data_IF_502246996193
#
_entry.id   IF_502246996193
#
_cell.length_a   1.000
_cell.length_b   1.000
_cell.length_c   1.000
_cell.angle_alpha   90.00
_cell.angle_beta   90.00
_cell.angle_gamma   90.00
#
_symmetry.space_group_name_H-M   'P 1'
#
loop_
_entity.id
_entity.type
_entity.pdbx_description
1 polymer ?
#
# COMPACT_ATOMS: atom_id res chain seq x y z
N UNK A 1 -15.13 9.92 -9.52
CA UNK A 1 -14.37 10.61 -8.10
C UNK A 1 -14.85 9.83 -6.98
N UNK A 2 -13.69 9.15 -5.84
CA UNK A 2 -14.10 7.95 -5.03
C UNK A 2 -14.91 9.14 -3.88
N UNK A 3 -15.79 7.94 -3.01
CA UNK A 3 -16.02 8.20 -1.57
C UNK A 3 -14.35 8.70 -0.97
N UNK A 4 -15.06 8.67 0.60
CA UNK A 4 -13.99 8.97 1.58
C UNK A 4 -13.91 6.89 1.86
N UNK A 5 -15.09 6.49 1.99
CA UNK A 5 -14.81 4.82 1.56
C UNK A 5 -13.78 4.70 1.18
N UNK A 6 -14.12 4.95 -0.48
CA UNK A 6 -13.14 4.31 -1.35
C UNK A 6 -11.97 4.60 -1.19
N UNK A 7 -11.56 5.81 -0.55
CA UNK A 7 -10.11 6.26 -0.28
C UNK A 7 -9.37 5.58 0.62
N UNK A 8 -10.40 4.92 1.90
CA UNK A 8 -9.55 4.61 2.68
C UNK A 8 -9.50 2.87 2.76
N UNK A 9 -10.59 2.10 1.33
CA UNK A 9 -10.24 1.25 1.44
C UNK A 9 -8.92 1.04 -0.13
N UNK A 10 -9.14 2.17 -0.21
CA UNK A 10 -7.54 2.26 -1.74
C UNK A 10 -6.39 2.26 -1.06
N UNK A 11 -6.28 2.76 -0.04
CA UNK A 11 -4.71 3.12 0.87
C UNK A 11 -4.85 1.60 1.29
N UNK A 12 -5.69 0.81 2.08
CA UNK A 12 -5.62 -0.33 2.82
C UNK A 12 -4.72 -1.45 1.59
N UNK A 13 -5.52 -1.17 0.46
CA UNK A 13 -5.10 -2.04 -0.60
C UNK A 13 -3.72 -2.41 -1.21
N UNK A 14 -3.58 -1.04 -1.68
CA UNK A 14 -2.81 -0.37 -2.08
C UNK A 14 -1.27 -0.64 -1.00
N UNK A 15 -1.62 -0.76 0.13
CA UNK A 15 -0.53 -0.71 0.97
C UNK A 15 0.17 -2.39 1.17
N UNK A 16 -0.89 -3.29 0.59
CA UNK A 16 -0.82 -4.53 0.67
C UNK A 16 -0.23 -4.94 -0.29
N UNK A 17 0.03 -4.20 -1.36
CA UNK A 17 0.40 -4.67 -2.85
C UNK A 17 1.72 -4.10 -2.50
N UNK A 18 2.04 -3.21 -1.97
CA UNK A 18 3.43 -2.74 -1.64
C UNK A 18 4.61 -3.39 -0.84
N UNK A 19 3.55 -3.78 0.78
CA UNK A 19 4.09 -4.75 1.59
C UNK A 19 4.41 -6.83 0.75
N UNK A 20 3.52 -6.99 -0.09
CA UNK A 20 3.78 -7.84 -0.62
C UNK A 20 5.18 -8.05 -1.69
N UNK A 21 5.32 -6.94 -2.65
CA UNK A 21 6.14 -6.29 -3.38
C UNK A 21 7.68 -6.46 -2.43
N UNK A 22 7.67 -5.73 -1.15
CA UNK A 22 9.12 -5.68 -0.37
C UNK A 22 9.08 -7.20 0.36
N UNK A 23 8.09 -8.04 0.70
CA UNK A 23 7.87 -9.21 1.06
C UNK A 23 9.34 -9.95 0.20
N UNK A 24 8.66 -10.26 -1.02
CA UNK A 24 9.75 -10.94 -1.94
C UNK A 24 10.91 -10.72 -2.26
N UNK A 25 11.03 -9.17 -2.49
CA UNK A 25 12.22 -8.52 -2.51
C UNK A 25 13.35 -8.64 -1.39
N UNK A 26 12.69 -8.44 -0.52
CA UNK A 26 13.41 -8.65 0.79
C UNK A 26 13.48 -10.68 1.23
N UNK A 27 13.18 -10.83 0.41
CA UNK A 27 13.66 -12.44 -0.12
C UNK A 27 14.30 -13.25 -0.66
N UNK A 28 14.78 -12.24 -1.62
CA UNK A 28 15.81 -12.51 -2.97
C UNK A 28 14.79 -13.15 -4.08
N UNK A 29 13.30 -13.07 -4.03
CA UNK A 29 12.53 -13.83 -5.32
C UNK A 29 12.72 -12.64 -6.02
N UNK A 30 13.27 -12.95 -7.35
CA UNK A 30 13.28 -12.26 -8.56
C UNK A 30 12.37 -12.31 -9.43
N UNK A 31 11.53 -13.11 -9.32
CA UNK A 31 10.65 -13.12 -9.99
C UNK A 31 9.37 -11.69 -10.26
N UNK A 32 9.26 -11.41 -11.40
CA UNK A 32 8.59 -9.97 -12.10
C UNK A 32 7.62 -9.54 -11.28
N UNK A 33 7.08 -8.91 -10.73
CA UNK A 33 5.58 -8.56 -10.53
C UNK A 33 4.67 -7.58 -11.23
N UNK A 34 3.38 -8.23 -11.48
CA UNK A 34 2.85 -7.27 -12.45
C UNK A 34 2.70 -5.86 -11.90
N UNK A 35 2.11 -4.68 -12.58
CA UNK A 35 1.50 -3.97 -12.39
C UNK A 35 -0.06 -3.82 -11.85
N UNK A 36 -0.75 -3.34 -11.16
CA UNK A 36 -2.16 -3.51 -10.86
C UNK A 36 -2.91 -1.64 -11.34
N UNK A 37 -4.10 -2.16 -11.50
CA UNK A 37 -4.94 -0.53 -12.05
C UNK A 37 -6.14 -0.56 -10.43
N UNK A 38 -5.47 0.62 -10.09
CA UNK A 38 -6.28 1.39 -8.61
C UNK A 38 -7.72 1.22 -9.16
N UNK A 39 -8.31 1.86 -10.13
CA UNK A 39 -9.89 1.97 -10.47
C UNK A 39 -10.36 0.73 -10.49
N UNK A 40 -9.59 -0.40 -11.13
CA UNK A 40 -10.24 -1.61 -11.27
C UNK A 40 -10.65 -1.80 -9.53
N UNK A 41 -9.45 -1.68 -9.07
CA UNK A 41 -9.74 -2.64 -7.44
C UNK A 41 -10.54 -1.72 -6.69
N UNK A 42 -10.93 -0.67 -6.45
CA UNK A 42 -12.11 0.29 -6.46
C UNK A 42 -13.39 -0.23 -6.50
N UNK A 43 -13.36 -0.58 -7.88
CA UNK A 43 -14.69 -0.72 -8.74
C UNK A 43 -15.19 -2.28 -8.67
N UNK A 44 -14.49 -3.19 -8.04
CA UNK A 44 -14.87 -4.39 -7.53
C UNK A 44 -13.91 -4.55 -6.53
N UNK A 45 -14.45 -3.84 -5.05
CA UNK A 45 -14.15 -3.77 -3.71
C UNK A 45 -15.79 -3.26 -3.10
N UNK A 46 -15.88 -3.74 -2.04
CA UNK A 46 -17.26 -3.78 -1.58
C UNK A 46 -17.22 -2.87 -0.37
N UNK A 47 -16.22 -1.49 -0.81
CA UNK A 47 -16.11 -0.40 0.09
C UNK A 47 -17.04 0.37 0.43
N UNK A 48 -18.01 0.55 -0.51
CA UNK A 48 -19.19 1.48 -0.16
C UNK A 48 -20.33 0.82 0.76
N UNK A 49 -20.25 -0.67 0.89
CA UNK A 49 -21.09 -1.36 1.90
C UNK A 49 -20.42 -1.22 3.21
N UNK A 50 -19.64 -1.00 3.50
CA UNK A 50 -18.89 -1.05 4.89
C UNK A 50 -18.73 -0.08 5.73
N UNK A 51 -19.32 0.09 7.03
CA UNK A 51 -19.07 1.36 8.04
C UNK A 51 -17.34 1.89 7.40
N UNK A 52 -17.31 3.42 7.82
CA UNK A 52 -16.28 3.81 8.06
C UNK A 52 -15.13 3.17 9.41
N UNK A 53 -15.89 3.15 10.10
CA UNK A 53 -15.12 1.94 11.49
C UNK A 53 -14.40 0.78 10.99
N UNK A 54 -15.56 0.10 9.98
CA UNK A 54 -14.68 -1.10 9.72
C UNK A 54 -13.52 -1.19 9.12
N UNK A 55 -13.71 0.10 8.18
CA UNK A 55 -12.53 -0.11 6.84
C UNK A 55 -11.26 0.76 7.75
N UNK A 56 -11.61 1.96 8.78
CA UNK A 56 -10.14 2.04 9.30
C UNK A 56 -9.80 1.08 10.13
N UNK A 57 -10.86 0.10 10.81
CA UNK A 57 -10.10 -1.24 11.83
C UNK A 57 -9.22 -2.02 11.01
N UNK A 58 -9.31 -2.48 9.70
CA UNK A 58 -8.53 -2.86 8.90
C UNK A 58 -7.58 -2.16 8.64
N UNK A 59 -7.84 -0.85 8.06
CA UNK A 59 -6.74 -0.26 7.94
C UNK A 59 -5.44 0.38 9.10
N UNK A 60 -5.89 0.08 10.16
CA UNK A 60 -4.97 0.22 11.27
C UNK A 60 -3.86 -1.32 11.45
N UNK A 61 -5.12 -2.62 11.30
CA UNK A 61 -4.39 -3.49 11.21
C UNK A 61 -3.10 -3.64 10.24
N UNK A 62 -3.71 -3.36 8.54
CA UNK A 62 -2.64 -3.21 7.43
C UNK A 62 -1.57 -2.28 8.25
N UNK A 63 -1.62 -0.99 8.79
CA UNK A 63 -0.40 -0.23 9.21
C UNK A 63 0.65 -1.17 9.97
N UNK A 64 0.09 -1.76 10.98
CA UNK A 64 0.61 -2.46 12.26
C UNK A 64 1.31 -3.53 11.13
N UNK A 65 1.14 -4.17 10.40
CA UNK A 65 1.35 -5.53 10.19
C UNK A 65 2.26 -4.94 9.24
N UNK A 66 2.53 -3.60 8.23
CA UNK A 66 2.97 -3.15 7.43
C UNK A 66 4.61 -2.39 8.22
N UNK A 67 4.54 -2.24 9.43
CA UNK A 67 5.51 -1.54 10.64
C UNK A 67 6.12 -2.47 10.84
N UNK A 68 5.75 -3.61 11.54
CA UNK A 68 6.15 -4.91 11.74
C UNK A 68 7.01 -5.82 10.81
N UNK A 69 6.50 -5.84 9.40
CA UNK A 69 6.92 -6.13 8.46
C UNK A 69 8.12 -5.79 8.44
N UNK A 70 8.92 -4.36 8.13
CA UNK A 70 9.76 -3.46 8.03
C UNK A 70 11.20 -3.43 9.06
N UNK A 71 10.21 -3.42 10.44
CA UNK A 71 10.93 -3.40 11.75
C UNK A 71 11.81 -4.85 11.43
N UNK A 72 11.50 -5.38 10.79
CA UNK A 72 12.33 -7.36 10.55
C UNK A 72 12.94 -7.76 9.62
N UNK A 73 13.09 -6.62 8.87
CA UNK A 73 14.15 -6.16 7.51
C UNK A 73 15.23 -6.22 8.29
N UNK A 74 16.86 -6.80 8.12
CA UNK A 74 18.20 -7.05 8.15
C UNK A 74 18.43 -5.59 6.88
N UNK A 75 19.63 -4.50 7.36
CA UNK A 75 20.13 -3.48 6.19
C UNK A 75 20.29 -4.66 4.86
N UNK A 76 20.82 -5.60 4.56
CA UNK A 76 20.86 -6.31 3.32
C UNK A 76 19.68 -6.37 2.93
N UNK A 77 18.77 -6.77 3.29
CA UNK A 77 17.32 -6.80 2.84
C UNK A 77 16.57 -5.86 2.36
N UNK A 78 16.93 -4.44 3.00
CA UNK A 78 16.53 -3.49 2.55
C UNK A 78 17.45 -2.77 1.14
N UNK A 79 18.62 -3.38 1.30
CA UNK A 79 19.34 -3.14 -0.53
C UNK A 79 18.97 -3.68 -1.71
N UNK A 80 17.78 -4.92 -1.26
CA UNK A 80 17.69 -5.89 -2.31
C UNK A 80 16.73 -5.47 -3.42
N UNK A 81 16.69 -5.29 -4.81
CA UNK A 81 15.99 -4.87 -5.79
C UNK A 81 15.66 -6.19 -6.18
N UNK A 82 14.07 -5.82 -6.97
CA UNK A 82 13.14 -6.81 -7.50
C UNK A 82 12.43 -5.95 -8.45
N UNK A 83 12.12 -6.16 -9.31
CA UNK A 83 10.99 -6.00 -10.65
C UNK A 83 9.90 -6.02 -10.42
N UNK A 84 9.19 -4.75 -10.54
CA UNK A 84 7.50 -4.60 -10.05
C UNK A 84 6.98 -3.38 -11.16
N UNK A 85 6.09 -3.88 -11.80
CA UNK A 85 5.13 -3.05 -13.11
C UNK A 85 6.85 -2.43 -14.06
N UNK A 86 7.19 -3.19 -14.53
CA UNK A 86 8.53 -3.07 -15.82
C UNK A 86 9.61 -2.49 -15.14
N UNK A 87 9.65 -2.31 -13.92
CA UNK A 87 10.83 -1.45 -13.19
C UNK A 87 10.95 -1.74 -12.16
N UNK A 88 12.63 -1.65 -11.77
CA UNK A 88 13.65 -2.05 -10.41
C UNK A 88 13.27 -1.29 -9.25
N UNK A 89 12.91 -1.55 -8.26
CA UNK A 89 12.92 -0.98 -7.10
C UNK A 89 13.83 -2.12 -6.01
N UNK A 90 14.30 -0.78 -4.88
CA UNK A 90 14.61 -1.85 -3.55
C UNK A 90 13.58 -1.48 -2.91
N UNK A 91 14.13 -2.38 -1.36
CA UNK A 91 13.24 -2.76 -0.37
C UNK A 91 12.73 -1.23 -0.20
N UNK A 92 13.95 -0.59 0.34
CA UNK A 92 14.00 0.87 0.82
C UNK A 92 13.03 1.74 0.11
N UNK A 93 13.00 1.70 -1.10
CA UNK A 93 12.17 2.41 -1.86
C UNK A 93 10.56 2.13 -1.27
N UNK A 94 9.93 0.97 -1.50
CA UNK A 94 8.82 0.57 -1.79
C UNK A 94 8.70 1.30 0.04
N UNK A 95 9.22 0.72 0.60
CA UNK A 95 9.11 1.74 2.64
C UNK A 95 8.65 3.33 2.07
N UNK A 96 9.67 4.36 1.15
CA UNK A 96 9.22 5.21 1.20
C UNK A 96 8.06 5.55 0.00
N UNK A 97 7.94 4.84 -0.65
CA UNK A 97 6.52 4.67 -1.53
C UNK A 97 5.21 4.19 -0.76
N UNK A 98 5.07 3.50 0.05
CA UNK A 98 3.64 3.61 1.16
C UNK A 98 3.72 4.55 1.56
N UNK A 99 4.89 5.32 2.40
CA UNK A 99 4.57 6.14 2.99
C UNK A 99 4.36 7.75 2.57
N UNK A 100 4.78 7.58 1.56
CA UNK A 100 4.39 9.04 0.38
C UNK A 100 3.42 8.80 0.00
N UNK A 101 2.81 7.73 -0.36
CA UNK A 101 1.28 7.24 -0.65
C UNK A 101 0.55 8.08 0.37
N UNK A 102 0.55 7.36 1.69
CA UNK A 102 -0.82 7.77 2.92
C UNK A 102 -0.65 9.15 2.97
N UNK A 103 0.15 10.40 3.04
CA UNK A 103 0.70 11.66 3.00
C UNK A 103 -0.09 12.29 1.90
N UNK A 104 -0.16 11.70 0.65
CA UNK A 104 -0.49 12.23 -0.75
C UNK A 104 -2.58 11.95 -0.46
N UNK A 105 -2.66 10.53 0.17
CA UNK A 105 -4.12 10.65 0.64
C UNK A 105 -4.98 11.23 1.23
N UNK A 106 -4.11 11.95 2.55
CA UNK A 106 -4.39 12.42 3.89
C UNK A 106 -4.65 13.57 3.63
N UNK A 107 -3.50 14.22 2.29
CA UNK A 107 -3.59 15.80 1.97
C UNK A 107 -4.89 15.93 1.27
N UNK A 108 -5.02 15.13 0.03
CA UNK A 108 -6.44 14.50 -0.53
C UNK A 108 -8.01 14.52 -0.19
N UNK A 109 -7.81 14.14 1.22
CA UNK A 109 -9.01 13.78 2.13
C UNK A 109 -9.08 15.18 2.72
N UNK A 110 -8.22 15.72 3.13
CA UNK A 110 -8.45 17.48 4.16
C UNK A 110 -8.48 18.16 2.97
N UNK A 111 -7.95 18.39 1.29
CA UNK A 111 -8.44 19.60 0.79
C UNK A 111 -9.88 19.45 0.28
N UNK A 112 -10.12 17.64 0.05
CA UNK A 112 -11.37 18.05 -1.15
C UNK A 112 -12.57 16.75 -0.15
N UNK A 113 -12.80 16.60 1.02
CA UNK A 113 -13.33 16.12 1.88
C UNK A 113 -13.84 16.74 3.08
N UNK A 114 -13.33 17.27 3.81
CA UNK A 114 -13.35 17.17 5.27
C UNK A 114 -13.18 19.28 4.79
N UNK A 115 -13.74 19.62 4.07
CA UNK A 115 -13.32 21.41 4.03
C UNK A 115 -14.91 21.42 5.18
#
# INVERSE_FOLDING_TARGET
KWSIKEVIGHMADTERVFCYRALRFARGDGTPLPSFDENDYVLNANFAQRTIMDLADEYDAVRRATILLFRNFSPDAFMRIGTASEREFTVRALVYIVAGHERHHLALLRERYLK
#
